data_IF_210362600393
#
_entry.id   IF_210362600393
#
_cell.length_a   1.000
_cell.length_b   1.000
_cell.length_c   1.000
_cell.angle_alpha   90.00
_cell.angle_beta   90.00
_cell.angle_gamma   90.00
#
_symmetry.space_group_name_H-M   'P 1'
#
loop_
_entity.id
_entity.type
_entity.pdbx_description
1 polymer ?
#
# COMPACT_ATOMS: atom_id res chain seq x y z
N UNK A 1 -3.15 -4.38 2.99
CA UNK A 1 -3.59 -2.98 2.78
C UNK A 1 -2.57 -2.61 1.77
N UNK A 2 -1.66 -2.65 1.68
CA UNK A 2 -0.25 -2.25 0.40
C UNK A 2 -0.80 -2.85 -0.84
N UNK A 3 -0.80 -4.41 -1.21
CA UNK A 3 -0.87 -4.85 -2.42
C UNK A 3 -2.58 -4.40 -2.87
N UNK A 4 -3.55 -4.60 -2.11
CA UNK A 4 -4.81 -3.63 -2.10
C UNK A 4 -4.89 -2.51 -3.08
N UNK A 5 -3.67 -1.64 -2.48
CA UNK A 5 -3.51 0.01 -2.57
C UNK A 5 -2.94 0.07 -4.00
N UNK A 6 -1.49 -1.27 -4.11
CA UNK A 6 -1.19 -1.00 -5.20
C UNK A 6 -2.08 -1.61 -6.51
N UNK A 7 -2.98 -2.84 -6.70
CA UNK A 7 -3.67 -3.15 -7.30
C UNK A 7 -4.53 -2.31 -7.82
N UNK A 8 -5.00 -2.08 -7.13
CA UNK A 8 -6.21 -1.26 -7.74
C UNK A 8 -5.97 0.51 -7.88
N UNK A 9 -5.20 1.02 -7.38
CA UNK A 9 -4.05 2.26 -7.57
C UNK A 9 -3.48 2.32 -9.15
N UNK A 10 -2.59 1.38 -9.54
CA UNK A 10 -2.36 0.82 -10.73
C UNK A 10 -3.25 0.35 -11.58
N UNK A 11 -4.41 -0.01 -11.74
CA UNK A 11 -5.32 -0.36 -12.53
C UNK A 11 -6.32 1.03 -12.36
N UNK A 12 -6.82 1.87 -11.92
CA UNK A 12 -7.39 2.75 -11.98
C UNK A 12 -5.86 3.84 -12.32
N UNK A 13 -5.14 4.30 -12.25
CA UNK A 13 -4.07 5.21 -12.55
C UNK A 13 -3.57 4.50 -14.41
N UNK A 14 -3.68 3.11 -14.85
CA UNK A 14 -3.73 3.18 -16.32
C UNK A 14 -4.87 3.14 -17.27
N UNK A 15 -6.45 2.87 -16.49
CA UNK A 15 -7.51 3.91 -16.79
C UNK A 15 -7.68 5.01 -16.73
N UNK A 16 -7.23 5.78 -15.93
CA UNK A 16 -7.22 7.29 -16.37
C UNK A 16 -6.08 7.56 -17.10
N UNK A 17 -5.18 7.53 -17.45
CA UNK A 17 -4.21 7.73 -18.24
C UNK A 17 -4.77 7.26 -19.89
N UNK A 18 -5.23 5.85 -19.72
CA UNK A 18 -5.62 5.61 -21.18
C UNK A 18 -6.66 6.53 -21.71
N UNK A 19 -7.76 6.97 -20.92
CA UNK A 19 -8.79 8.08 -21.50
C UNK A 19 -8.43 9.14 -20.70
N UNK A 20 -6.87 9.68 -21.04
CA UNK A 20 -6.67 11.08 -20.85
C UNK A 20 -7.58 12.17 -21.26
N UNK A 21 -8.32 13.06 -20.37
CA UNK A 21 -9.19 14.57 -20.65
C UNK A 21 -10.46 14.00 -20.42
N UNK A 22 -10.97 12.90 -20.16
CA UNK A 22 -12.49 12.18 -20.08
C UNK A 22 -12.98 12.44 -19.01
N UNK A 23 -14.05 12.53 -18.68
CA UNK A 23 -15.01 12.54 -17.35
C UNK A 23 -14.01 11.56 -16.37
N UNK A 24 -13.78 10.25 -17.30
CA UNK A 24 -13.15 9.32 -15.64
C UNK A 24 -11.92 9.44 -15.65
N UNK A 25 -10.97 10.30 -16.01
CA UNK A 25 -9.92 10.60 -15.88
C UNK A 25 -9.89 11.36 -15.08
N UNK A 26 -10.82 12.82 -15.35
CA UNK A 26 -10.90 14.02 -13.98
C UNK A 26 -11.89 13.40 -12.90
N UNK A 27 -12.54 12.62 -12.56
CA UNK A 27 -12.97 12.28 -11.60
C UNK A 27 -11.90 11.59 -10.81
N UNK A 28 -11.20 10.31 -11.43
CA UNK A 28 -10.06 9.27 -10.68
C UNK A 28 -9.14 10.29 -10.45
N UNK A 29 -8.50 11.17 -11.15
CA UNK A 29 -7.84 12.43 -10.93
C UNK A 29 -7.84 12.87 -9.93
N UNK A 30 -9.58 13.80 -9.58
CA UNK A 30 -10.08 14.69 -8.07
C UNK A 30 -9.85 13.57 -7.01
N UNK A 31 -10.46 12.28 -7.41
CA UNK A 31 -10.37 11.43 -6.02
C UNK A 31 -8.60 10.96 -5.66
N UNK A 32 -7.86 10.85 -6.03
CA UNK A 32 -6.30 10.62 -6.15
C UNK A 32 -6.30 12.17 -5.50
N UNK A 33 -6.33 13.31 -6.24
CA UNK A 33 -5.61 14.57 -5.37
C UNK A 33 -6.56 14.32 -3.73
N UNK A 34 -7.55 14.17 -3.61
CA UNK A 34 -8.13 14.35 -2.69
C UNK A 34 -7.66 12.99 -1.67
N UNK A 35 -7.62 12.20 -1.64
CA UNK A 35 -6.65 10.82 -1.19
C UNK A 35 -5.30 11.02 -1.01
N UNK A 36 -4.72 11.92 -1.21
CA UNK A 36 -3.36 12.04 -1.07
C UNK A 36 -3.00 13.45 -0.37
N UNK A 37 -4.24 14.38 -0.43
CA UNK A 37 -4.28 15.58 0.49
C UNK A 37 -4.95 15.41 1.86
N UNK A 38 -5.65 14.79 1.77
CA UNK A 38 -6.45 14.41 3.36
C UNK A 38 -5.22 13.77 4.00
N UNK A 39 -4.95 14.11 5.44
CA UNK A 39 -4.18 13.41 6.26
C UNK A 39 -4.45 11.75 6.79
N UNK A 40 -3.13 11.20 6.80
CA UNK A 40 -3.78 9.45 6.91
C UNK A 40 -4.55 9.67 8.57
N UNK A 41 -4.17 10.26 9.44
CA UNK A 41 -4.32 10.82 10.86
C UNK A 41 -5.93 10.92 10.86
N UNK A 42 -6.33 12.13 10.19
CA UNK A 42 -7.18 13.08 9.85
C UNK A 42 -8.72 11.58 9.34
N UNK A 43 -8.30 11.22 8.45
CA UNK A 43 -9.01 10.03 7.85
C UNK A 43 -9.47 9.33 9.29
N UNK A 44 -8.71 8.79 10.05
CA UNK A 44 -8.49 7.88 11.28
C UNK A 44 -9.57 8.78 12.47
N UNK A 45 -9.35 9.63 12.31
CA UNK A 45 -10.04 10.39 13.87
C UNK A 45 -11.70 10.44 12.69
N UNK A 46 -11.69 10.22 11.89
CA UNK A 46 -13.24 10.43 10.52
C UNK A 46 -13.66 9.36 11.23
N UNK A 47 -13.03 8.29 10.78
CA UNK A 47 -13.37 6.61 10.98
C UNK A 47 -13.62 6.65 12.36
N UNK A 48 -12.66 6.97 13.44
CA UNK A 48 -12.67 6.51 14.88
C UNK A 48 -14.64 7.22 15.74
N UNK A 49 -14.81 8.64 15.39
CA UNK A 49 -15.39 9.41 15.47
C UNK A 49 -16.97 8.51 14.97
N UNK A 50 -17.22 7.94 13.54
CA UNK A 50 -18.19 7.31 13.07
C UNK A 50 -18.22 6.01 13.82
N UNK A 51 -17.17 5.20 14.05
CA UNK A 51 -17.31 4.49 14.98
C UNK A 51 -17.93 4.35 16.47
N UNK A 52 -17.23 5.28 16.72
CA UNK A 52 -17.46 5.51 18.58
C UNK A 52 -19.24 6.08 18.44
N UNK A 53 -19.64 7.06 18.05
CA UNK A 53 -20.60 7.64 17.99
C UNK A 53 -21.93 7.08 17.12
N UNK A 54 -21.44 6.90 16.02
CA UNK A 54 -22.44 6.75 15.19
C UNK A 54 -23.11 5.04 14.75
N UNK A 55 -21.72 3.72 15.31
CA UNK A 55 -21.89 3.26 15.29
C UNK A 55 -22.13 1.89 16.56
N UNK A 56 -21.21 2.82 17.70
CA UNK A 56 -21.62 3.14 18.93
C UNK A 56 -20.57 0.83 19.19
N UNK A 57 -19.30 1.11 18.29
CA UNK A 57 -18.11 0.41 18.69
C UNK A 57 -17.45 0.59 19.34
N UNK A 58 -17.46 -0.40 20.37
CA UNK A 58 -16.61 -0.28 21.91
C UNK A 58 -15.35 -0.19 21.67
N UNK A 59 -14.95 -1.35 20.68
CA UNK A 59 -13.60 -2.17 20.30
C UNK A 59 -13.13 -1.72 19.72
N UNK A 60 -12.72 -0.46 19.26
CA UNK A 60 -12.00 0.65 18.66
C UNK A 60 -10.44 -0.37 18.56
N UNK A 61 -10.06 0.08 19.56
CA UNK A 61 -8.70 0.12 20.01
C UNK A 61 -8.24 -1.41 20.55
N UNK A 62 -8.60 -2.31 20.10
CA UNK A 62 -8.43 -3.53 19.73
C UNK A 62 -8.61 -4.96 18.58
N UNK A 63 -7.94 -5.09 18.54
CA UNK A 63 -8.00 -6.14 16.84
C UNK A 63 -9.19 -7.22 17.65
N UNK A 64 -9.08 -7.51 18.46
CA UNK A 64 -10.25 -8.51 18.99
C UNK A 64 -11.48 -8.02 20.23
N UNK A 65 -12.34 -8.92 20.40
CA UNK A 65 -13.52 -8.67 20.85
C UNK A 65 -12.63 -9.32 22.01
N UNK A 66 -13.54 -8.77 23.87
CA UNK A 66 -12.92 -9.00 24.88
C UNK A 66 -12.70 -10.33 24.90
N UNK A 67 -14.13 -11.59 24.39
CA UNK A 67 -13.94 -13.13 24.16
C UNK A 67 -12.88 -13.48 23.31
N UNK A 68 -12.00 -12.80 22.57
CA UNK A 68 -11.20 -13.58 21.99
C UNK A 68 -9.79 -13.23 22.20
N UNK A 69 -10.10 -12.04 23.52
CA UNK A 69 -8.30 -11.64 24.12
C UNK A 69 -7.92 -12.44 24.62
N UNK A 70 -6.01 -12.75 24.14
CA UNK A 70 -5.64 -14.51 25.01
C UNK A 70 -5.90 -15.75 24.10
N UNK A 71 -7.05 -15.92 23.19
CA UNK A 71 -6.90 -17.06 22.91
C UNK A 71 -5.74 -16.93 21.42
N UNK A 72 -5.54 -18.79 21.49
CA UNK A 72 -4.73 -18.64 20.39
C UNK A 72 -5.19 -19.01 18.53
N UNK A 73 -4.33 -18.43 17.88
CA UNK A 73 -4.99 -19.34 16.37
C UNK A 73 -5.48 -20.48 16.59
N UNK A 74 -4.04 -21.31 16.77
CA UNK A 74 -3.75 -22.37 16.87
C UNK A 74 -4.15 -23.31 17.84
N UNK A 75 -5.26 -24.55 18.02
CA UNK A 75 -5.55 -25.17 19.33
C UNK A 75 -4.80 -26.82 18.83
N UNK A 76 -3.70 -26.67 18.84
CA UNK A 76 -3.10 -27.94 18.65
C UNK A 76 -2.91 -27.81 16.77
N UNK A 77 -1.82 -28.87 16.84
CA UNK A 77 -1.45 -28.85 15.50
C UNK A 77 -2.25 -28.86 14.34
N UNK A 78 -3.50 -29.34 14.01
CA UNK A 78 -4.39 -29.45 13.07
C UNK A 78 -5.85 -28.50 13.51
N UNK A 79 -5.83 -27.40 14.41
CA UNK A 79 -6.98 -26.91 14.87
C UNK A 79 -6.74 -25.34 14.54
N UNK A 80 -7.38 -24.89 13.80
CA UNK A 80 -7.68 -23.48 13.17
C UNK A 80 -8.57 -22.73 14.49
N UNK A 81 -8.71 -21.52 14.70
CA UNK A 81 -9.72 -20.70 15.56
C UNK A 81 -10.19 -19.92 14.38
N UNK A 82 -11.41 -20.06 13.37
CA UNK A 82 -11.77 -19.55 12.47
C UNK A 82 -12.68 -18.47 13.03
N UNK A 83 -13.06 -19.13 13.98
CA UNK A 83 -14.18 -17.09 14.96
C UNK A 83 -13.39 -16.71 15.38
N UNK A 84 -12.12 -16.86 15.58
CA UNK A 84 -10.78 -15.71 15.88
C UNK A 84 -10.73 -14.86 14.78
N UNK A 85 -10.25 -15.90 13.36
CA UNK A 85 -9.90 -14.91 12.12
C UNK A 85 -10.95 -14.04 12.03
N UNK A 86 -12.46 -14.52 12.27
CA UNK A 86 -13.01 -14.10 11.17
C UNK A 86 -13.81 -12.94 12.65
N UNK A 87 -13.63 -12.80 13.78
CA UNK A 87 -13.67 -11.64 14.04
C UNK A 87 -12.19 -10.29 14.18
N UNK A 88 -10.74 -11.42 13.65
CA UNK A 88 -10.15 -10.01 13.60
C UNK A 88 -10.11 -9.28 12.17
N UNK A 89 -10.89 -10.37 11.29
CA UNK A 89 -11.32 -9.49 9.98
C UNK A 89 -12.77 -8.12 9.89
N UNK A 90 -13.40 -8.51 11.21
CA UNK A 90 -14.18 -7.49 11.82
C UNK A 90 -13.89 -5.94 12.53
N UNK A 91 -12.43 -6.35 12.74
CA UNK A 91 -12.10 -4.99 13.73
C UNK A 91 -10.54 -4.72 13.12
N UNK A 92 -10.15 -5.37 12.23
CA UNK A 92 -9.09 -4.75 11.02
C UNK A 92 -9.13 -3.79 9.99
N UNK A 93 -10.28 -3.58 9.39
CA UNK A 93 -10.83 -3.46 8.37
C UNK A 93 -10.56 -1.80 8.45
N UNK A 94 -11.03 -0.63 9.84
CA UNK A 94 -10.66 0.55 9.59
C UNK A 94 -9.38 0.90 9.27
N UNK A 95 -8.49 -0.26 9.76
CA UNK A 95 -7.08 0.44 9.46
C UNK A 95 -6.79 -0.05 7.77
N UNK A 96 -7.23 -1.08 8.02
CA UNK A 96 -7.03 -1.15 5.73
C UNK A 96 -7.79 -0.27 5.08
N UNK A 97 -8.74 0.03 5.67
CA UNK A 97 -9.39 1.56 4.80
C UNK A 97 -8.25 2.55 4.70
N UNK A 98 -8.18 3.07 5.84
CA UNK A 98 -7.19 4.29 5.81
C UNK A 98 -5.97 4.42 4.99
N UNK A 99 -5.04 3.08 5.34
CA UNK A 99 -4.06 2.50 4.74
C UNK A 99 -4.10 2.03 2.75
N UNK A 100 -5.05 1.67 2.48
CA UNK A 100 -5.78 1.51 1.31
C UNK A 100 -6.14 3.12 0.64
N UNK A 101 -7.15 3.69 1.26
CA UNK A 101 -7.41 4.83 0.54
C UNK A 101 -6.20 5.62 0.36
N UNK A 102 -5.16 5.98 1.04
CA UNK A 102 -3.89 6.52 0.92
C UNK A 102 -2.73 6.11 -0.20
N UNK A 103 -2.90 4.35 0.21
CA UNK A 103 -1.88 4.22 -0.76
C UNK A 103 -2.23 3.82 -2.54
N UNK A 104 -3.93 3.66 -2.18
CA UNK A 104 -4.50 3.51 -4.04
C UNK A 104 -4.44 5.15 -4.39
N UNK A 105 -4.61 5.86 -3.86
CA UNK A 105 -4.99 7.71 -4.59
C UNK A 105 -3.13 7.94 -4.51
N UNK A 106 -2.56 7.78 -3.67
CA UNK A 106 -0.90 8.21 -4.39
C UNK A 106 -0.26 7.19 -5.95
N UNK A 107 -0.38 5.52 -5.85
CA UNK A 107 -0.52 4.65 -6.65
C UNK A 107 -0.83 4.84 -7.91
N UNK A 108 -2.27 5.43 -7.63
CA UNK A 108 -2.95 5.94 -9.42
C UNK A 108 -1.97 6.73 -9.79
N UNK A 109 -2.20 8.17 -9.25
CA UNK A 109 -1.28 9.42 -9.76
C UNK A 109 -0.06 8.69 -10.11
N UNK A 110 0.37 8.31 -9.35
CA UNK A 110 2.02 7.78 -9.78
C UNK A 110 1.95 7.13 -11.34
N UNK A 111 1.14 5.91 -11.19
CA UNK A 111 1.11 5.18 -12.71
C UNK A 111 0.63 6.17 -13.74
N UNK A 112 -0.84 7.19 -13.39
CA UNK A 112 -1.12 7.88 -14.40
C UNK A 112 0.46 8.54 -14.85
N UNK A 113 0.70 9.59 -14.01
CA UNK A 113 1.68 10.40 -14.32
C UNK A 113 3.06 9.16 -15.44
N UNK A 114 3.36 8.44 -14.90
CA UNK A 114 4.44 7.65 -15.44
C UNK A 114 3.63 6.91 -16.95
N UNK A 115 2.34 6.81 -17.07
CA UNK A 115 2.47 5.96 -18.19
C UNK A 115 2.02 7.09 -19.26
N UNK A 116 1.65 8.26 -19.06
CA UNK A 116 1.40 9.80 -19.73
C UNK A 116 2.54 9.71 -20.20
N UNK A 117 3.51 10.07 -19.59
CA UNK A 117 4.96 10.34 -19.82
C UNK A 117 5.69 9.18 -21.09
N UNK A 118 5.41 8.15 -20.73
CA UNK A 118 5.54 6.61 -21.54
C UNK A 118 4.88 6.14 -22.81
N UNK A 119 3.70 7.27 -22.71
CA UNK A 119 3.26 6.55 -23.96
C UNK A 119 3.46 7.86 -25.16
N UNK A 120 4.18 8.69 -24.80
CA UNK A 120 5.09 9.87 -25.87
C UNK A 120 6.57 9.32 -26.13
N UNK A 121 6.97 8.14 -25.89
CA UNK A 121 8.29 7.62 -25.96
C UNK A 121 8.51 7.11 -27.72
N UNK A 122 9.32 7.02 -28.22
CA UNK A 122 9.94 6.55 -29.63
C UNK A 122 9.54 5.22 -29.98
N UNK A 123 9.86 4.67 -28.97
CA UNK A 123 9.47 3.10 -29.23
C UNK A 123 8.28 2.79 -29.19
N UNK A 124 7.26 3.15 -28.57
CA UNK A 124 5.73 3.02 -28.13
C UNK A 124 5.18 3.77 -29.74
N UNK A 125 5.72 4.93 -30.29
CA UNK A 125 5.04 5.50 -31.49
C UNK A 125 5.62 4.19 -32.85
N UNK A 126 6.80 3.51 -32.52
CA UNK A 126 7.52 2.73 -33.44
C UNK A 126 6.52 1.18 -33.42
N UNK A 127 6.58 1.06 -32.53
CA UNK A 127 5.32 0.02 -31.80
C UNK A 127 3.90 0.52 -32.47
N UNK A 128 3.01 1.47 -32.33
CA UNK A 128 2.02 1.66 -33.20
C UNK A 128 2.30 1.65 -34.71
N UNK A 129 3.36 2.08 -35.12
CA UNK A 129 4.20 2.21 -36.54
C UNK A 129 4.01 0.75 -37.35
N UNK A 130 4.36 -0.31 -36.26
CA UNK A 130 4.06 -1.61 -36.87
C UNK A 130 2.50 -2.14 -36.86
N UNK A 131 1.94 -1.26 -36.36
CA UNK A 131 0.17 -1.85 -36.72
C UNK A 131 -0.25 -2.33 -35.85
N UNK A 132 0.21 -2.52 -34.46
CA UNK A 132 0.08 -3.31 -33.08
C UNK A 132 -1.37 -2.74 -32.88
N UNK A 133 -2.61 -3.09 -32.34
CA UNK A 133 -3.45 -2.43 -31.71
C UNK A 133 -3.12 -1.76 -30.39
N UNK A 134 -3.85 -0.79 -30.21
CA UNK A 134 -3.66 0.27 -29.41
C UNK A 134 -3.53 -0.23 -27.59
N UNK A 135 -4.45 -1.44 -27.64
CA UNK A 135 -4.39 -2.17 -26.32
C UNK A 135 -3.30 -3.02 -26.44
N UNK A 136 -2.16 -3.95 -27.46
CA UNK A 136 -1.27 -4.47 -27.39
C UNK A 136 0.40 -3.16 -26.88
N UNK A 137 -0.31 -2.23 -27.59
CA UNK A 137 0.88 -0.95 -27.30
C UNK A 137 0.75 -0.76 -25.91
N UNK A 138 -0.26 -0.26 -25.31
CA UNK A 138 -0.31 0.21 -24.42
C UNK A 138 -0.03 -0.84 -23.22
N UNK A 139 -0.56 -2.43 -22.95
CA UNK A 139 -0.21 -3.30 -22.03
C UNK A 139 1.39 -4.25 -22.27
N UNK A 140 1.33 -4.20 -23.60
CA UNK A 140 3.05 -4.91 -23.75
C UNK A 140 3.89 -3.93 -23.83
N UNK A 141 4.04 -2.74 -23.94
CA UNK A 141 5.23 -2.05 -24.56
C UNK A 141 5.27 -0.25 -23.05
N UNK A 142 3.94 -0.10 -22.91
CA UNK A 142 3.79 1.03 -22.06
C UNK A 142 3.69 1.01 -20.72
N UNK A 143 2.81 -0.08 -20.47
CA UNK A 143 2.53 -0.38 -18.46
C UNK A 143 3.87 -1.24 -18.04
N UNK A 144 4.49 -2.52 -18.72
CA UNK A 144 5.77 -2.34 -18.41
C UNK A 144 6.36 -1.61 -17.99
N UNK A 145 6.84 -0.59 -18.58
CA UNK A 145 7.97 0.77 -18.44
C UNK A 145 7.56 1.54 -17.58
N UNK A 146 6.17 1.99 -17.56
CA UNK A 146 5.53 2.77 -16.54
C UNK A 146 5.82 2.04 -14.89
N UNK A 147 5.51 1.04 -15.10
CA UNK A 147 5.73 0.60 -13.50
C UNK A 147 7.00 0.43 -12.76
N UNK A 148 8.09 0.74 -13.35
CA UNK A 148 9.02 0.50 -12.76
C UNK A 148 9.14 1.52 -11.74
N UNK A 149 8.90 2.82 -11.35
CA UNK A 149 8.76 3.13 -10.49
C UNK A 149 7.99 2.83 -9.06
N UNK A 150 6.97 2.11 -9.61
CA UNK A 150 6.05 1.59 -8.53
C UNK A 150 6.42 0.50 -7.75
N UNK A 151 7.05 -0.45 -8.89
CA UNK A 151 7.82 -1.93 -8.46
C UNK A 151 8.76 -1.51 -7.60
N UNK A 152 9.69 -0.38 -7.79
CA UNK A 152 11.04 -0.16 -7.10
C UNK A 152 10.29 0.24 -5.51
N UNK A 153 9.16 1.17 -5.86
CA UNK A 153 8.61 1.48 -4.25
C UNK A 153 8.34 0.88 -3.27
N UNK A 154 7.96 -0.99 -4.22
CA UNK A 154 7.63 -2.02 -3.33
C UNK A 154 8.47 -2.43 -2.41
N UNK A 155 9.68 -1.69 -2.28
CA UNK A 155 10.74 -2.47 -1.47
C UNK A 155 10.76 -1.88 0.08
N UNK A 156 9.91 -0.87 0.38
CA UNK A 156 9.55 -0.39 1.54
C UNK A 156 8.11 -1.02 2.34
N UNK A 157 7.46 -1.99 1.24
CA UNK A 157 6.57 -2.54 1.93
C UNK A 157 6.65 -3.78 3.16
N UNK A 158 8.32 -4.00 3.26
CA UNK A 158 8.47 -4.69 4.48
C UNK A 158 8.49 -4.34 5.82
N UNK A 159 9.59 -3.32 5.79
CA UNK A 159 9.19 -2.35 6.90
C UNK A 159 8.29 -1.31 7.15
N UNK A 160 7.54 -0.97 6.36
CA UNK A 160 6.00 -0.53 6.54
C UNK A 160 4.79 -1.97 7.00
N UNK A 161 5.03 -3.12 6.55
CA UNK A 161 4.46 -4.12 7.24
C UNK A 161 4.32 -4.47 8.64
N UNK A 162 5.52 -4.61 9.30
CA UNK A 162 6.18 -3.91 10.64
C UNK A 162 5.60 -2.99 11.69
N UNK A 163 5.93 -2.00 10.90
CA UNK A 163 5.41 -0.28 11.48
C UNK A 163 3.95 0.33 11.65
N UNK A 164 3.36 -0.51 10.34
CA UNK A 164 1.73 -0.34 10.37
C UNK A 164 1.49 1.21 9.82
N UNK A 165 0.44 1.70 10.14
CA UNK A 165 0.66 3.68 10.20
C UNK A 165 0.25 3.79 11.59
N UNK A 166 1.66 4.31 11.97
CA UNK A 166 1.76 4.71 13.20
C UNK A 166 0.72 5.96 13.69
N UNK A 167 0.28 6.65 13.04
CA UNK A 167 -0.58 7.70 12.89
C UNK A 167 -1.54 6.94 13.13
N UNK A 168 -2.36 6.05 12.84
CA UNK A 168 -3.71 5.40 12.98
C UNK A 168 -3.40 5.06 14.07
N UNK A 169 -2.51 3.83 14.34
CA UNK A 169 -2.97 3.29 15.18
C UNK A 169 -2.54 3.76 16.76
N UNK A 170 -1.77 5.13 16.55
CA UNK A 170 -1.99 5.84 17.93
C UNK A 170 -3.21 6.65 17.91
N UNK A 171 -4.01 7.39 16.80
CA UNK A 171 -5.44 7.21 16.93
C UNK A 171 -6.47 6.64 17.46
N UNK A 172 -6.10 5.35 16.82
CA UNK A 172 -6.78 4.31 17.36
C UNK A 172 -6.72 3.81 18.96
N UNK A 173 -5.18 4.03 18.82
CA UNK A 173 -4.89 3.23 20.15
C UNK A 173 -4.67 1.46 20.80
N UNK A 174 -3.68 1.27 18.92
CA UNK A 174 -3.93 -0.06 19.10
C UNK A 174 -2.33 -0.22 19.45
N UNK A 175 -1.82 -1.50 19.90
CA UNK A 175 -0.94 -1.81 20.78
C UNK A 175 -0.31 -2.28 19.21
N UNK A 176 0.95 -1.74 18.63
CA UNK A 176 1.23 -2.19 17.61
C UNK A 176 2.57 -1.39 17.53
N UNK A 177 3.72 -1.86 16.23
CA UNK A 177 5.05 -1.37 16.57
C UNK A 177 5.55 0.40 16.76
N UNK A 178 4.46 0.68 16.09
CA UNK A 178 4.68 2.05 15.27
C UNK A 178 4.56 2.54 16.84
N UNK A 179 3.49 3.16 17.07
CA UNK A 179 3.24 3.72 18.68
C UNK A 179 4.13 3.23 19.70
N UNK A 180 4.81 1.91 20.13
CA UNK A 180 6.63 1.63 20.82
C UNK A 180 7.41 2.39 20.19
N UNK A 181 7.35 2.53 19.09
CA UNK A 181 8.74 3.19 18.52
C UNK A 181 8.17 5.10 19.19
N UNK A 182 7.01 5.27 18.93
CA UNK A 182 7.29 6.65 19.25
C UNK A 182 7.56 6.94 20.76
N UNK A 183 6.90 5.65 21.54
CA UNK A 183 7.13 6.09 23.19
C UNK A 183 8.24 5.59 23.49
N UNK A 184 9.01 4.74 23.39
CA UNK A 184 9.77 4.76 23.25
C UNK A 184 11.09 5.60 23.37
N UNK A 185 11.01 6.71 21.58
CA UNK A 185 11.75 7.54 21.72
C UNK A 185 11.36 8.79 22.69
N UNK A 186 10.18 9.07 22.89
CA UNK A 186 9.47 10.32 23.96
C UNK A 186 10.35 10.22 25.27
N UNK A 187 10.38 8.46 25.79
CA UNK A 187 11.45 8.64 27.33
C UNK A 187 12.23 8.34 27.48
N UNK A 188 13.11 8.52 25.74
CA UNK A 188 14.89 8.27 26.00
C UNK A 188 14.87 6.90 25.88
N UNK A 189 14.48 6.08 25.38
CA UNK A 189 14.37 4.62 25.91
C UNK A 189 15.40 4.04 24.21
N UNK A 190 16.84 4.28 24.14
CA UNK A 190 17.69 4.31 23.18
C UNK A 190 18.05 2.91 22.55
N UNK A 191 17.70 2.18 23.63
CA UNK A 191 18.10 0.24 23.75
C UNK A 191 17.06 0.04 22.81
N UNK A 192 15.59 -0.04 22.97
CA UNK A 192 14.42 0.07 22.36
C UNK A 192 14.19 0.69 21.12
N UNK A 193 14.61 1.97 20.62
CA UNK A 193 14.23 2.81 19.73
C UNK A 193 15.22 2.11 18.61
N UNK A 194 16.61 2.37 19.23
CA UNK A 194 17.83 1.53 18.15
C UNK A 194 17.45 0.22 17.69
N UNK A 195 16.90 -1.02 18.70
CA UNK A 195 16.94 -1.89 18.18
C UNK A 195 15.53 -2.49 16.74
N UNK A 196 14.80 -1.44 17.32
CA UNK A 196 13.39 -1.53 16.56
C UNK A 196 13.95 -0.84 14.72
N UNK A 197 14.60 0.30 15.35
CA UNK A 197 15.36 0.64 13.58
C UNK A 197 16.16 -0.16 12.56
N UNK A 198 16.77 -0.57 13.98
CA UNK A 198 17.16 -1.74 12.83
C UNK A 198 16.87 -2.97 12.58
N UNK A 199 16.04 -3.03 12.95
CA UNK A 199 14.81 -4.12 12.09
C UNK A 199 14.36 -3.81 11.05
N UNK A 200 14.29 -2.42 10.98
CA UNK A 200 13.29 -1.87 10.40
C UNK A 200 14.29 -1.59 8.79
N UNK A 201 15.01 -1.15 9.31
CA UNK A 201 16.81 -0.73 8.12
C UNK A 201 16.88 -2.14 7.28
N UNK A 202 16.63 -3.20 8.55
CA UNK A 202 17.55 -4.78 7.80
C UNK A 202 16.38 -5.02 6.75
N UNK A 203 14.82 -4.80 7.56
CA UNK A 203 13.60 -5.45 6.69
C UNK A 203 13.76 -4.42 5.15
N UNK A 204 14.17 -3.05 5.28
CA UNK A 204 14.07 -1.96 4.26
C UNK A 204 15.11 -2.96 3.14
N UNK A 205 16.08 -3.36 3.78
CA UNK A 205 17.02 -4.36 2.42
C UNK A 205 16.94 -5.45 1.84
N UNK A 206 16.21 -5.94 2.80
CA UNK A 206 15.49 -7.07 2.27
C UNK A 206 14.08 -7.06 1.46
N UNK A 207 13.84 -6.14 1.71
CA UNK A 207 12.16 -5.57 0.42
C UNK A 207 13.07 -4.87 -0.44
N UNK A 208 13.89 -3.96 -0.70
CA UNK A 208 14.94 -3.50 -1.98
C UNK A 208 15.17 -4.41 -2.70
N UNK A 209 15.75 -5.68 -1.94
CA UNK A 209 16.23 -6.48 -2.68
C UNK A 209 15.56 -7.12 -3.60
N UNK A 210 14.34 -7.75 -3.02
CA UNK A 210 12.90 -8.28 -3.22
C UNK A 210 12.27 -7.76 -4.66
N UNK A 211 12.58 -5.98 -4.76
CA UNK A 211 11.86 -5.15 -5.43
C UNK A 211 13.10 -5.36 -6.84
N UNK A 212 14.01 -5.36 -6.51
CA UNK A 212 14.96 -5.29 -7.45
C UNK A 212 14.84 -6.75 -8.37
N UNK A 213 14.30 -7.64 -7.78
CA UNK A 213 14.36 -8.93 -8.28
C UNK A 213 13.16 -8.88 -8.98
N UNK A 214 12.34 -8.08 -8.79
CA UNK A 214 10.49 -8.09 -9.24
C UNK A 214 10.48 -7.29 -10.63
N UNK A 215 12.03 -6.39 -10.61
CA UNK A 215 12.22 -5.37 -11.26
C UNK A 215 12.65 -6.50 -12.97
N UNK A 216 13.66 -7.23 -12.27
CA UNK A 216 14.50 -8.31 -13.31
C UNK A 216 13.24 -8.70 -13.95
N UNK A 217 12.46 -9.69 -12.97
CA UNK A 217 11.32 -10.29 -13.77
C UNK A 217 10.59 -9.66 -14.55
N UNK A 218 10.50 -8.37 -14.18
CA UNK A 218 9.26 -7.65 -15.17
C UNK A 218 9.69 -6.82 -16.35
N UNK A 219 10.66 -6.79 -16.88
CA UNK A 219 11.63 -6.13 -17.19
C UNK A 219 13.17 -7.41 -17.83
N UNK A 220 13.10 -8.41 -18.54
CA UNK A 220 14.31 -9.46 -18.36
C UNK A 220 15.60 -8.50 -19.53
N UNK A 221 15.37 -7.21 -19.84
CA UNK A 221 16.49 -6.66 -20.43
C UNK A 221 17.11 -5.82 -19.61
N UNK A 222 17.08 -5.52 -18.55
CA UNK A 222 17.69 -5.40 -17.29
C UNK A 222 18.71 -6.34 -17.34
N UNK A 223 18.68 -7.80 -17.83
CA UNK A 223 19.69 -8.66 -17.70
C UNK A 223 20.76 -8.59 -18.82
N UNK A 224 20.72 -7.54 -19.29
CA UNK A 224 21.83 -7.62 -20.66
C UNK A 224 22.44 -6.16 -20.45
N UNK A 225 23.00 -6.49 -19.18
CA UNK A 225 24.49 -5.55 -18.87
C UNK A 225 25.50 -6.10 -19.11
N UNK A 226 25.55 -7.23 -20.34
CA UNK A 226 26.80 -7.62 -20.77
C UNK A 226 27.51 -7.41 -22.07
N UNK A 227 28.50 -6.30 -21.73
CA UNK A 227 29.43 -5.59 -22.63
C UNK A 227 30.27 -6.29 -21.68
#
# INVERSE_FOLDING_TARGET
CHILASIFGIGFGILAATRQYSWVDTLLSFVSFLGMTVPRFLMALVILYLLAYKFNVQEIGSFYSSKFGGQVFWLGWFNFNWAKLWNLIQHVWPVIAVATIGGLAYNMRVMRANLLDTLNMQYVETARAKGLSEANVILRHAVPNALHPLIAYQGVVLPYMLTGEIEVAIVFGLATIGPAIVGSMAIGDVFVTASLLLVLGATLIVGNIIADLLLVWLDPRIRVGND
#
